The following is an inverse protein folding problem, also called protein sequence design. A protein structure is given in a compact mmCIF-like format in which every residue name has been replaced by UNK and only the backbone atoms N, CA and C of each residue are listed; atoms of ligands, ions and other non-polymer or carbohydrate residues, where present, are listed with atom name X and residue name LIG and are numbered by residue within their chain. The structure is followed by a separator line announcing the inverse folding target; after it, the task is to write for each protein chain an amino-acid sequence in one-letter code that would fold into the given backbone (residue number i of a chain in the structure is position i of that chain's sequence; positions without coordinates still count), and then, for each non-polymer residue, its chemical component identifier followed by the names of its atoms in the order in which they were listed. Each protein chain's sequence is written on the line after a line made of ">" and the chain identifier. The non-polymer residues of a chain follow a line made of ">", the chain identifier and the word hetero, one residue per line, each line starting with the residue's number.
data_IF_689298135382
#
_entry.id   IF_689298135382
#
_cell.length_a   1.000
_cell.length_b   1.000
_cell.length_c   1.000
_cell.angle_alpha   90.00
_cell.angle_beta   90.00
_cell.angle_gamma   90.00
#
_symmetry.space_group_name_H-M   'P 1'
#
loop_
_entity.id
_entity.type
_entity.pdbx_description
1 polymer ?
#
# COMPACT_ATOMS: atom_id res chain seq x y z
N UNK A 1 20.50 -10.53 -2.51
CA UNK A 1 20.71 -11.91 -2.75
C UNK A 1 19.30 -12.84 -2.78
N UNK A 2 18.67 -12.62 -3.81
CA UNK A 2 17.53 -13.51 -4.53
C UNK A 2 17.42 -14.82 -3.81
N UNK A 3 16.88 -14.76 -2.92
CA UNK A 3 16.28 -16.50 -2.45
C UNK A 3 14.88 -17.12 -3.35
N UNK A 4 15.75 -17.81 -4.47
CA UNK A 4 15.07 -18.39 -5.51
C UNK A 4 13.74 -19.20 -4.40
N UNK A 5 12.26 -19.10 -4.32
CA UNK A 5 11.22 -20.28 -3.82
C UNK A 5 11.87 -21.54 -4.22
N UNK A 6 12.49 -22.11 -2.66
CA UNK A 6 12.66 -23.59 -2.62
C UNK A 6 11.85 -24.22 -2.48
N UNK A 7 11.30 -25.05 -3.38
CA UNK A 7 10.60 -26.27 -2.96
C UNK A 7 11.40 -27.09 -1.89
N UNK A 8 10.66 -27.05 -0.89
CA UNK A 8 11.02 -27.59 0.47
C UNK A 8 10.45 -29.15 0.02
N UNK A 9 11.20 -30.04 -0.10
CA UNK A 9 11.06 -31.49 0.18
C UNK A 9 12.61 -31.70 1.26
N UNK A 10 11.91 -31.97 2.74
CA UNK A 10 12.29 -33.06 3.77
C UNK A 10 13.15 -32.10 4.58
N UNK A 11 12.50 -31.75 5.59
CA UNK A 11 13.09 -31.43 6.93
C UNK A 11 12.24 -31.86 7.71
N UNK A 12 12.65 -32.29 8.99
CA UNK A 12 11.92 -32.63 10.02
C UNK A 12 11.43 -31.50 11.05
N UNK A 13 10.35 -31.34 10.87
CA UNK A 13 9.28 -31.23 11.61
C UNK A 13 9.14 -31.39 13.20
N UNK A 14 9.75 -30.47 14.13
CA UNK A 14 9.97 -30.93 15.52
C UNK A 14 8.21 -30.59 15.52
N UNK A 15 7.07 -31.09 15.67
CA UNK A 15 5.85 -30.88 16.03
C UNK A 15 5.89 -30.58 17.54
N UNK A 16 5.75 -29.59 18.68
CA UNK A 16 5.21 -29.35 19.73
C UNK A 16 3.24 -29.33 19.26
N UNK A 17 2.43 -29.87 20.39
CA UNK A 17 0.97 -29.96 20.24
C UNK A 17 0.91 -29.53 21.69
N UNK A 18 0.68 -27.72 21.35
CA UNK A 18 0.35 -26.97 22.48
C UNK A 18 -1.32 -26.95 22.65
N UNK A 19 -2.23 -27.54 23.51
CA UNK A 19 -3.51 -27.10 23.68
C UNK A 19 -3.78 -25.91 24.82
N UNK A 20 -4.04 -24.66 24.32
CA UNK A 20 -4.34 -23.58 24.94
C UNK A 20 -5.93 -23.30 24.83
N UNK A 21 -6.70 -23.45 25.73
CA UNK A 21 -8.03 -23.32 25.89
C UNK A 21 -8.77 -21.59 25.96
N UNK A 22 -9.13 -21.67 24.29
CA UNK A 22 -9.13 -20.49 23.73
C UNK A 22 -10.40 -21.29 23.04
N UNK A 23 -11.80 -20.84 22.62
CA UNK A 23 -13.29 -21.09 21.59
C UNK A 23 -13.05 -21.68 20.20
N UNK A 24 -12.19 -21.37 19.84
CA UNK A 24 -11.95 -22.46 18.40
C UNK A 24 -11.33 -23.76 18.65
N UNK A 25 -11.78 -24.47 18.61
CA UNK A 25 -11.87 -25.92 18.54
C UNK A 25 -10.95 -26.75 17.24
N UNK A 26 -10.47 -25.71 16.39
CA UNK A 26 -9.50 -25.91 15.23
C UNK A 26 -8.22 -26.69 15.62
N UNK A 27 -7.69 -27.44 15.03
CA UNK A 27 -6.28 -27.86 15.46
C UNK A 27 -5.17 -26.93 15.07
N UNK A 28 -4.55 -26.92 16.56
CA UNK A 28 -3.19 -26.08 16.10
C UNK A 28 -1.95 -26.63 15.85
N UNK A 29 -1.28 -26.14 15.07
CA UNK A 29 0.05 -26.67 14.43
C UNK A 29 0.98 -25.56 14.69
N UNK A 30 2.23 -25.55 15.52
CA UNK A 30 3.49 -24.83 15.51
C UNK A 30 4.56 -25.76 14.93
N UNK A 31 5.70 -25.13 14.02
CA UNK A 31 6.28 -25.34 13.11
C UNK A 31 7.64 -24.54 13.08
N UNK A 32 9.01 -24.83 12.78
CA UNK A 32 9.94 -24.23 12.21
C UNK A 32 10.49 -24.52 10.93
N UNK A 33 10.37 -23.30 9.88
CA UNK A 33 10.86 -23.91 8.65
C UNK A 33 11.81 -22.26 8.16
N UNK A 34 12.97 -23.28 7.86
CA UNK A 34 13.84 -21.91 7.37
C UNK A 34 14.13 -20.84 8.49
N UNK A 35 14.01 -20.76 10.29
CA UNK A 35 14.20 -20.17 10.96
C UNK A 35 13.07 -19.33 11.26
N UNK A 36 11.69 -19.67 10.20
CA UNK A 36 10.55 -18.57 10.61
C UNK A 36 10.07 -19.54 11.38
N UNK A 37 8.93 -19.11 12.60
CA UNK A 37 8.20 -20.01 13.43
C UNK A 37 7.05 -19.74 13.11
N UNK A 38 5.98 -21.20 12.28
CA UNK A 38 4.51 -20.28 12.19
C UNK A 38 3.38 -21.57 13.09
N UNK A 39 2.71 -21.00 13.26
CA UNK A 39 1.51 -21.34 14.01
C UNK A 39 0.43 -21.59 13.28
N UNK A 40 -0.09 -22.64 12.94
CA UNK A 40 -1.56 -22.68 11.81
C UNK A 40 -2.50 -22.59 12.40
N UNK A 41 -3.76 -23.01 12.14
CA UNK A 41 -4.98 -23.21 12.46
C UNK A 41 -5.40 -24.09 11.81
N UNK A 42 -5.97 -25.43 11.38
CA UNK A 42 -6.20 -26.01 10.82
C UNK A 42 -7.78 -25.79 10.36
N UNK A 43 -8.07 -26.03 8.90
CA UNK A 43 -9.98 -25.57 9.06
C UNK A 43 -9.94 -27.06 8.80
N UNK A 44 -11.97 -27.38 9.04
CA UNK A 44 -12.42 -28.36 9.03
C UNK A 44 -12.46 -29.08 7.89
N UNK A 45 -12.33 -28.79 6.85
CA UNK A 45 -11.89 -29.68 5.63
C UNK A 45 -10.71 -30.58 5.69
N UNK A 46 -9.94 -30.53 6.85
CA UNK A 46 -8.80 -31.65 7.09
C UNK A 46 -7.78 -31.43 5.95
N UNK A 47 -7.55 -30.05 5.28
CA UNK A 47 -6.58 -30.12 3.89
C UNK A 47 -6.14 -28.67 3.97
N UNK A 48 -7.08 -28.01 4.59
CA UNK A 48 -6.79 -26.35 4.10
C UNK A 48 -5.79 -25.57 5.44
N UNK A 49 -5.26 -24.55 6.00
CA UNK A 49 -4.83 -23.82 7.21
C UNK A 49 -4.97 -22.65 7.35
N UNK A 50 -5.22 -21.52 8.13
CA UNK A 50 -4.85 -20.45 7.96
C UNK A 50 -3.56 -20.14 9.10
N UNK A 51 -2.97 -19.19 8.74
CA UNK A 51 -2.10 -18.55 9.54
C UNK A 51 -2.38 -17.66 10.88
N UNK A 52 -1.87 -18.53 12.01
CA UNK A 52 -2.37 -17.81 12.92
C UNK A 52 -0.91 -16.68 13.66
N UNK A 53 -0.27 -17.16 13.75
CA UNK A 53 0.99 -16.29 13.66
C UNK A 53 2.20 -16.84 13.04
N UNK A 54 3.21 -15.71 12.89
CA UNK A 54 4.67 -15.88 12.08
C UNK A 54 5.30 -15.50 12.87
N UNK A 55 6.47 -15.50 13.11
CA UNK A 55 7.56 -14.61 13.87
C UNK A 55 8.76 -14.95 12.91
N UNK A 56 9.17 -13.77 12.42
CA UNK A 56 10.07 -13.59 11.55
C UNK A 56 11.93 -13.37 11.89
N UNK A 57 12.76 -14.16 12.21
CA UNK A 57 14.28 -13.78 12.77
C UNK A 57 14.75 -12.40 12.15
N UNK A 58 15.27 -11.86 12.83
CA UNK A 58 15.82 -10.14 12.13
C UNK A 58 16.37 -10.67 10.97
N UNK A 59 17.10 -11.43 10.68
CA UNK A 59 17.58 -11.60 9.06
C UNK A 59 16.71 -11.49 7.64
N UNK A 60 15.60 -11.57 8.08
CA UNK A 60 14.41 -12.03 6.96
C UNK A 60 14.22 -10.33 6.84
N UNK A 61 14.47 -10.00 5.40
CA UNK A 61 14.40 -8.29 4.85
C UNK A 61 12.91 -8.85 3.82
N UNK A 62 13.10 -9.64 3.31
CA UNK A 62 11.79 -10.54 2.53
C UNK A 62 11.09 -11.79 2.93
N UNK A 63 9.85 -11.74 2.43
CA UNK A 63 8.42 -13.31 3.16
C UNK A 63 7.91 -12.91 1.99
N UNK A 64 7.84 -14.10 1.92
CA UNK A 64 6.77 -14.99 0.82
C UNK A 64 5.88 -15.65 1.74
N UNK A 65 4.32 -14.96 1.91
CA UNK A 65 3.33 -15.86 2.73
C UNK A 65 3.31 -17.42 2.21
N UNK A 66 3.82 -18.98 2.97
CA UNK A 66 3.94 -19.93 2.48
C UNK A 66 2.52 -20.49 1.72
N UNK A 67 2.74 -20.88 1.13
CA UNK A 67 1.80 -21.91 0.14
C UNK A 67 1.17 -22.92 0.83
N UNK A 68 1.85 -23.88 1.61
CA UNK A 68 1.92 -25.26 2.38
C UNK A 68 2.74 -25.10 3.70
N UNK A 69 2.29 -25.69 5.17
CA UNK A 69 3.51 -25.53 5.87
C UNK A 69 2.46 -27.15 6.44
N UNK A 70 3.10 -27.86 6.56
CA UNK A 70 3.08 -29.25 7.33
C UNK A 70 1.57 -30.48 6.71
N UNK A 71 1.75 -30.07 5.54
CA UNK A 71 1.05 -30.52 4.63
C UNK A 71 -0.12 -29.82 4.06
N UNK A 72 -0.63 -28.62 4.94
CA UNK A 72 -2.11 -28.23 5.04
C UNK A 72 -1.88 -27.01 3.60
N UNK A 73 -2.43 -26.73 2.62
CA UNK A 73 -2.60 -25.75 1.86
C UNK A 73 -3.02 -23.99 3.07
N UNK A 74 -2.24 -23.17 2.51
CA UNK A 74 -2.65 -22.09 3.60
C UNK A 74 -3.44 -21.12 2.23
N UNK A 75 -4.61 -20.85 3.34
CA UNK A 75 -5.70 -20.46 2.36
C UNK A 75 -6.20 -19.10 3.21
N UNK A 76 -5.49 -18.41 4.08
CA UNK A 76 -5.86 -17.63 4.96
C UNK A 76 -5.08 -16.70 6.09
N UNK A 77 -4.72 -15.56 6.08
CA UNK A 77 -3.79 -14.76 7.18
C UNK A 77 -4.92 -14.46 8.13
N UNK A 78 -4.65 -14.68 9.23
CA UNK A 78 -5.34 -14.84 10.53
C UNK A 78 -4.88 -13.44 10.92
N UNK A 79 -5.72 -13.08 12.39
CA UNK A 79 -5.54 -11.94 12.99
C UNK A 79 -4.50 -11.91 13.50
N UNK A 80 -3.71 -10.55 13.49
CA UNK A 80 -2.38 -9.99 13.73
C UNK A 80 -1.44 -11.45 13.82
N UNK A 81 -1.32 -12.27 12.48
CA UNK A 81 -0.98 -13.52 11.63
C UNK A 81 0.90 -12.68 11.82
N UNK A 82 1.10 -11.76 11.12
CA UNK A 82 2.13 -10.63 11.36
C UNK A 82 2.41 -9.63 11.74
N UNK A 83 1.99 -9.35 12.84
CA UNK A 83 2.32 -8.09 13.80
C UNK A 83 3.17 -7.97 14.49
N UNK A 84 3.74 -7.28 14.35
CA UNK A 84 4.90 -6.50 15.17
C UNK A 84 6.24 -7.27 14.50
N UNK A 85 6.12 -7.33 13.13
CA UNK A 85 7.41 -7.93 12.46
C UNK A 85 7.86 -6.82 12.00
N UNK A 86 8.99 -6.44 12.90
CA UNK A 86 9.88 -5.74 12.70
C UNK A 86 11.13 -5.24 11.77
N UNK A 87 11.22 -6.22 11.27
CA UNK A 87 12.39 -6.10 10.31
C UNK A 87 12.32 -6.92 8.68
N UNK A 88 10.90 -7.11 8.62
CA UNK A 88 10.20 -7.26 7.22
C UNK A 88 10.46 -6.05 6.07
N UNK A 89 10.75 -6.08 5.53
CA UNK A 89 10.53 -4.72 4.58
C UNK A 89 9.91 -5.24 3.26
N UNK A 90 9.24 -6.15 3.13
CA UNK A 90 8.91 -6.94 2.01
C UNK A 90 7.86 -7.96 1.88
N UNK A 91 6.97 -7.92 1.76
CA UNK A 91 6.03 -9.14 1.56
C UNK A 91 4.87 -9.33 0.84
N UNK A 92 5.04 -10.48 0.10
CA UNK A 92 4.34 -11.25 -0.66
C UNK A 92 3.54 -11.89 -0.37
N UNK A 93 2.42 -11.70 -0.93
CA UNK A 93 0.59 -12.81 -0.36
C UNK A 93 0.44 -13.49 -1.89
N UNK A 94 1.21 -14.18 -1.59
CA UNK A 94 0.65 -15.20 -2.84
C UNK A 94 -0.37 -15.62 -3.34
N UNK A 95 -1.29 -16.49 -4.11
CA UNK A 95 -2.49 -16.52 -4.86
C UNK A 95 -3.65 -17.64 -4.23
N UNK A 96 -3.18 -18.24 -3.45
CA UNK A 96 -3.84 -18.99 -2.11
C UNK A 96 -4.84 -18.73 -1.65
N UNK A 97 -3.98 -17.40 -0.69
CA UNK A 97 -4.52 -16.47 0.22
C UNK A 97 -5.95 -16.05 -0.51
N UNK A 98 -6.91 -16.27 0.29
CA UNK A 98 -8.16 -15.74 0.05
C UNK A 98 -9.23 -14.83 0.76
N UNK A 99 -8.55 -14.84 2.38
CA UNK A 99 -8.91 -13.79 3.33
C UNK A 99 -7.50 -13.48 3.76
N UNK A 100 -7.81 -12.33 4.34
CA UNK A 100 -6.82 -11.67 5.24
C UNK A 100 -7.58 -11.32 6.56
N UNK A 101 -7.41 -11.59 8.26
CA UNK A 101 -7.73 -11.02 9.31
C UNK A 101 -7.13 -9.75 9.15
N UNK A 102 -7.94 -9.29 10.37
CA UNK A 102 -7.92 -7.45 10.86
C UNK A 102 -6.32 -7.22 11.55
N UNK A 103 -6.09 -6.55 11.47
CA UNK A 103 -4.49 -6.36 12.22
C UNK A 103 -3.61 -7.11 11.94
N UNK A 104 -3.75 -7.82 10.75
CA UNK A 104 -2.68 -8.96 9.95
C UNK A 104 -1.11 -8.41 10.08
N UNK A 105 -0.94 -7.12 9.56
CA UNK A 105 0.54 -6.25 9.42
C UNK A 105 0.73 -4.71 10.21
N UNK A 106 -0.17 -5.09 11.24
CA UNK A 106 -0.34 -4.06 12.21
C UNK A 106 1.26 -3.98 12.48
N UNK A 107 1.76 -2.68 12.67
CA UNK A 107 3.03 -2.31 13.10
C UNK A 107 4.31 -3.18 12.77
N UNK A 108 4.23 -3.41 11.87
CA UNK A 108 5.59 -3.67 10.87
C UNK A 108 6.49 -2.59 10.24
N UNK A 109 7.32 -1.95 10.82
CA UNK A 109 7.53 -0.84 11.45
C UNK A 109 8.51 -0.57 10.02
N UNK A 110 9.37 -1.57 9.32
CA UNK A 110 10.35 -1.24 8.22
C UNK A 110 9.60 -1.94 7.18
N UNK A 111 8.23 -2.46 6.95
CA UNK A 111 7.99 -2.39 5.49
C UNK A 111 7.57 -1.57 5.07
N UNK A 112 8.29 -2.20 3.53
CA UNK A 112 8.08 -0.86 2.46
C UNK A 112 7.37 -1.00 1.39
N UNK A 113 7.30 -2.30 1.12
CA UNK A 113 6.79 -3.25 -0.24
C UNK A 113 5.67 -4.08 0.32
N UNK A 114 4.51 -4.33 -0.15
CA UNK A 114 3.41 -5.56 -0.03
C UNK A 114 3.10 -5.79 -1.49
N UNK A 115 2.77 -6.84 -2.00
CA UNK A 115 2.27 -7.02 -3.41
C UNK A 115 0.87 -8.30 -3.23
N UNK A 116 0.05 -8.23 -3.73
CA UNK A 116 -1.11 -9.03 -4.07
C UNK A 116 -1.00 -9.60 -4.88
N UNK A 117 -1.26 -11.22 -4.82
CA UNK A 117 -2.03 -11.97 -5.99
C UNK A 117 -2.99 -11.75 -6.39
N UNK A 118 -3.55 -12.04 -6.94
CA UNK A 118 -5.12 -12.16 -7.73
C UNK A 118 -5.84 -13.11 -6.63
N UNK A 119 -7.23 -12.71 -6.11
CA UNK A 119 -8.02 -13.20 -5.18
C UNK A 119 -8.41 -12.57 -3.56
N UNK A 120 -7.86 -12.09 -3.76
CA UNK A 120 -7.91 -10.99 -2.46
C UNK A 120 -9.57 -10.12 -2.90
N UNK A 121 -10.56 -9.66 -1.99
CA UNK A 121 -11.08 -8.86 -2.27
C UNK A 121 -11.71 -7.86 -1.15
N UNK A 122 -11.11 -7.97 -0.27
CA UNK A 122 -11.25 -7.00 1.05
C UNK A 122 -9.66 -7.31 1.77
N UNK A 123 -9.07 -5.62 2.15
CA UNK A 123 -8.48 -5.52 2.66
C UNK A 123 -8.99 -5.10 4.19
N UNK A 124 -8.89 -6.03 5.35
CA UNK A 124 -9.70 -5.80 6.35
C UNK A 124 -9.29 -4.29 7.86
N UNK A 125 -9.47 -4.19 8.45
CA UNK A 125 -9.75 -3.38 9.54
C UNK A 125 -8.64 -3.40 10.10
N UNK A 126 -7.25 -1.63 9.75
CA UNK A 126 -6.27 -1.84 10.78
C UNK A 126 -4.72 -2.99 10.28
N UNK A 127 -5.46 -3.39 8.99
CA UNK A 127 -4.25 -4.56 8.57
C UNK A 127 -3.26 -4.12 8.20
N UNK A 128 -2.62 -3.09 7.90
CA UNK A 128 -1.71 -2.27 8.09
C UNK A 128 -1.55 -0.53 8.88
N UNK A 129 -2.28 -0.77 10.28
CA UNK A 129 -2.32 0.16 10.70
C UNK A 129 -0.63 0.49 11.33
N UNK A 130 -0.07 1.27 11.33
CA UNK A 130 1.11 2.02 11.92
C UNK A 130 2.13 1.35 11.46
N UNK A 131 2.05 1.20 10.12
CA UNK A 131 3.53 0.76 9.19
C UNK A 131 3.85 2.30 8.24
N UNK A 132 4.93 2.96 9.13
CA UNK A 132 5.17 3.78 8.67
C UNK A 132 6.09 4.13 7.45
N UNK A 133 7.15 3.37 7.51
CA UNK A 133 8.10 2.96 6.01
C UNK A 133 7.43 2.56 4.89
N UNK A 134 5.85 2.12 4.97
CA UNK A 134 5.18 1.21 3.66
C UNK A 134 4.87 2.23 2.58
N UNK A 135 5.54 2.17 1.83
CA UNK A 135 5.84 3.29 0.22
C UNK A 135 5.00 2.57 -0.79
N UNK A 136 4.58 1.39 -1.29
CA UNK A 136 4.16 0.78 -2.35
C UNK A 136 2.97 -0.36 -1.83
N UNK A 137 2.00 -0.36 -2.05
CA UNK A 137 1.43 -1.58 -2.10
C UNK A 137 0.55 -1.76 -3.28
N UNK A 138 0.59 -3.17 -4.29
CA UNK A 138 0.09 -3.56 -5.14
C UNK A 138 -1.10 -3.80 -5.01
N UNK A 139 -2.53 -3.45 -5.14
CA UNK A 139 -3.53 -4.53 -5.11
C UNK A 139 -4.10 -4.21 -6.20
N UNK A 140 -4.45 -5.96 -5.75
CA UNK A 140 -4.95 -6.77 -6.99
C UNK A 140 -6.56 -6.19 -7.63
N UNK A 141 -6.57 -6.28 -8.85
CA UNK A 141 -8.08 -5.69 -9.65
C UNK A 141 -8.96 -6.93 -8.94
N UNK A 142 -8.98 -7.47 -8.28
CA UNK A 142 -10.09 -8.27 -7.37
C UNK A 142 -10.41 -7.64 -6.61
N UNK A 143 -9.98 -6.71 -5.85
CA UNK A 143 -10.55 -5.93 -4.28
C UNK A 143 -11.94 -5.45 -4.54
N UNK A 144 -12.27 -5.05 -3.35
CA UNK A 144 -13.31 -4.69 -3.78
C UNK A 144 -13.79 -3.69 -1.89
N UNK A 145 -13.12 -3.69 -0.90
CA UNK A 145 -13.46 -3.27 -0.12
C UNK A 145 -11.84 -3.27 0.59
N UNK A 146 -11.35 -1.96 1.07
CA UNK A 146 -11.01 -1.49 2.11
C UNK A 146 -11.13 -0.97 3.75
N UNK A 147 -10.89 -1.60 4.71
CA UNK A 147 -11.07 -1.53 6.32
C UNK A 147 -11.22 -0.31 6.46
N UNK A 148 -11.95 0.09 8.43
CA UNK A 148 -11.60 0.99 8.46
C UNK A 148 -9.90 1.37 8.92
N UNK A 149 -9.52 2.41 8.79
CA UNK A 149 -8.09 2.74 9.76
C UNK A 149 -7.35 1.69 8.94
N UNK A 150 -7.12 0.86 7.53
CA UNK A 150 -6.70 -0.23 7.17
C UNK A 150 -5.00 0.36 7.06
N UNK A 151 -4.54 1.62 6.80
CA UNK A 151 -3.69 2.18 6.05
C UNK A 151 -3.15 3.27 6.97
N UNK A 152 -3.79 3.53 8.04
CA UNK A 152 -4.14 4.51 9.15
C UNK A 152 -2.32 4.75 9.70
N UNK A 153 -1.30 5.59 9.55
CA UNK A 153 -0.37 6.13 9.93
C UNK A 153 0.72 5.61 9.09
N UNK A 154 0.52 5.15 8.00
CA UNK A 154 1.46 4.47 6.39
C UNK A 154 1.76 6.36 5.92
N UNK A 155 2.66 7.05 6.84
CA UNK A 155 2.83 8.04 5.80
C UNK A 155 3.75 8.35 4.79
N UNK A 156 4.45 7.19 4.21
CA UNK A 156 5.51 6.98 2.97
C UNK A 156 4.09 6.77 2.02
N UNK A 157 3.22 6.36 2.32
CA UNK A 157 2.75 5.16 1.37
C UNK A 157 1.91 6.06 -0.13
N UNK A 158 2.23 5.20 -1.33
CA UNK A 158 2.51 5.86 -2.51
C UNK A 158 1.59 4.78 -3.35
N UNK A 159 0.29 4.81 -3.62
CA UNK A 159 -0.67 3.57 -4.53
C UNK A 159 -1.76 3.94 -5.42
N UNK A 160 -2.26 3.51 -6.24
CA UNK A 160 -3.33 3.78 -7.13
C UNK A 160 -4.24 3.11 -6.27
N UNK A 161 -5.47 3.09 -5.87
CA UNK A 161 -6.61 2.19 -5.68
C UNK A 161 -7.69 1.73 -6.96
N UNK A 162 -7.81 0.12 -7.46
CA UNK A 162 -8.15 0.29 -8.68
C UNK A 162 -9.56 0.64 -8.60
N UNK A 163 -10.24 1.08 -9.63
CA UNK A 163 -11.77 0.96 -10.21
C UNK A 163 -12.70 0.14 -9.65
N UNK A 164 -12.48 -1.15 -9.11
CA UNK A 164 -13.25 -2.50 -8.35
C UNK A 164 -13.33 -2.37 -7.10
N UNK A 165 -12.72 -1.19 -6.29
CA UNK A 165 -12.85 -1.07 -4.75
C UNK A 165 -14.57 0.29 -4.70
N UNK A 166 -15.27 -0.67 -4.08
CA UNK A 166 -16.65 -0.06 -3.98
C UNK A 166 -17.21 0.67 -3.15
N UNK A 167 -15.84 0.58 -1.75
CA UNK A 167 -16.16 1.09 -0.66
C UNK A 167 -14.50 1.00 0.65
N UNK A 168 -14.51 2.03 1.24
CA UNK A 168 -13.29 2.52 1.32
C UNK A 168 -13.82 2.96 3.20
N UNK A 169 -13.41 2.46 4.21
CA UNK A 169 -13.99 2.95 5.37
C UNK A 169 -13.16 3.91 6.19
N UNK A 170 -13.50 4.34 7.43
CA UNK A 170 -13.01 5.53 7.91
C UNK A 170 -11.78 5.74 8.06
N UNK A 171 -11.09 6.66 8.21
CA UNK A 171 -9.83 6.75 8.35
C UNK A 171 -8.89 5.21 7.67
N UNK A 172 -9.17 5.28 6.27
CA UNK A 172 -8.40 4.05 6.04
C UNK A 172 -7.00 4.40 4.97
N UNK A 173 -6.89 5.78 4.68
CA UNK A 173 -6.07 6.11 3.60
C UNK A 173 -5.99 7.79 4.32
N UNK A 174 -4.20 7.84 4.52
CA UNK A 174 -3.86 9.52 4.46
C UNK A 174 -4.07 9.77 5.56
N UNK A 175 -4.29 9.72 6.73
CA UNK A 175 -4.43 9.39 7.83
C UNK A 175 -3.21 9.10 9.26
N UNK A 176 -3.60 10.08 10.15
CA UNK A 176 -2.78 9.67 11.25
C UNK A 176 -2.94 10.68 12.37
N UNK A 177 -2.37 9.80 13.60
CA UNK A 177 -2.80 10.89 14.75
C UNK A 177 -2.59 12.74 14.68
N UNK A 178 -3.51 13.10 15.26
CA UNK A 178 -3.08 14.63 15.69
C UNK A 178 -1.70 14.97 16.66
N UNK A 179 -0.96 15.77 16.35
CA UNK A 179 -0.08 15.86 17.23
C UNK A 179 -0.09 17.14 18.48
N UNK A 180 -1.20 17.33 18.19
CA UNK A 180 -1.51 18.26 19.24
C UNK A 180 -3.20 18.44 20.14
N UNK A 181 -3.83 17.69 19.23
CA UNK A 181 -5.02 17.61 19.64
C UNK A 181 -6.02 15.66 19.84
N UNK A 182 -6.76 15.49 20.10
CA UNK A 182 -7.32 13.89 20.01
C UNK A 182 -8.18 14.07 18.71
N UNK A 183 -7.70 12.87 18.09
CA UNK A 183 -8.08 12.41 16.69
C UNK A 183 -7.26 12.60 15.70
N UNK A 184 -7.43 12.54 14.70
CA UNK A 184 -6.89 11.93 13.55
C UNK A 184 -6.90 12.98 12.47
N UNK A 185 -5.62 13.77 11.70
CA UNK A 185 -5.68 14.20 11.03
C UNK A 185 -5.02 14.57 9.46
N UNK A 186 -5.25 14.55 8.00
CA UNK A 186 -4.89 14.14 7.41
C UNK A 186 -2.84 14.39 6.94
N UNK A 187 -2.72 13.26 6.35
CA UNK A 187 -0.53 13.38 6.55
C UNK A 187 -0.92 14.37 5.04
N UNK A 188 0.31 15.20 5.80
CA UNK A 188 0.44 16.46 5.16
C UNK A 188 1.42 15.69 3.46
N UNK A 189 0.51 16.43 2.46
CA UNK A 189 0.90 16.22 1.31
C UNK A 189 0.27 14.43 0.61
N UNK A 190 -0.78 14.21 1.50
CA UNK A 190 -0.71 13.05 0.62
C UNK A 190 -1.98 12.91 -0.72
N UNK A 191 -2.06 11.69 -1.32
CA UNK A 191 -2.11 11.99 -2.68
C UNK A 191 -3.08 10.35 -2.61
N UNK A 192 -4.30 10.33 -2.95
CA UNK A 192 -4.86 9.47 -3.44
C UNK A 192 -4.78 9.51 -5.26
N UNK A 193 -4.04 8.14 -5.73
CA UNK A 193 -4.67 7.49 -7.30
C UNK A 193 -5.83 7.06 -7.81
N UNK A 194 -6.42 7.50 -9.11
CA UNK A 194 -7.89 6.59 -8.76
C UNK A 194 -8.10 6.70 -10.22
N UNK A 195 -9.67 6.47 -10.22
CA UNK A 195 -10.57 6.54 -11.32
C UNK A 195 -11.35 7.66 -10.72
N UNK A 196 -12.03 9.04 -11.70
CA UNK A 196 -13.05 9.85 -11.23
C UNK A 196 -14.15 9.03 -11.35
N UNK A 197 -15.02 9.31 -10.37
CA UNK A 197 -16.46 8.67 -10.13
C UNK A 197 -16.30 7.64 -9.37
N UNK A 198 -15.19 6.89 -8.81
CA UNK A 198 -14.76 5.90 -7.74
C UNK A 198 -15.07 6.39 -6.10
N UNK A 199 -15.01 5.15 -5.72
CA UNK A 199 -14.84 5.52 -4.54
C UNK A 199 -13.60 6.01 -3.78
N UNK A 200 -12.62 5.88 -4.54
CA UNK A 200 -11.59 6.66 -3.73
C UNK A 200 -11.55 8.14 -4.07
N UNK A 201 -11.89 8.89 -4.99
CA UNK A 201 -12.31 9.63 -5.38
C UNK A 201 -13.55 10.68 -4.24
N UNK A 202 -14.72 9.93 -4.23
CA UNK A 202 -15.49 10.58 -3.11
C UNK A 202 -14.60 10.21 -1.69
N UNK A 203 -13.78 9.43 -1.47
CA UNK A 203 -13.35 9.25 0.31
C UNK A 203 -12.22 10.46 0.14
N UNK A 204 -11.63 10.67 -1.22
CA UNK A 204 -10.55 11.55 -0.65
C UNK A 204 -11.36 13.34 -0.71
N UNK A 205 -12.44 13.28 -1.13
CA UNK A 205 -13.19 14.76 -1.05
C UNK A 205 -14.12 14.61 0.20
N UNK A 206 -14.30 13.68 0.40
CA UNK A 206 -15.12 13.38 2.10
C UNK A 206 -14.29 13.95 3.10
N UNK A 207 -12.81 13.31 2.95
CA UNK A 207 -10.97 13.99 3.62
C UNK A 207 -10.95 15.06 3.32
N UNK A 208 -10.88 15.68 2.76
CA UNK A 208 -10.20 16.98 2.06
C UNK A 208 -8.36 16.42 1.84
N UNK A 209 -8.63 15.00 1.20
CA UNK A 209 -7.29 14.58 0.55
C UNK A 209 -7.11 15.01 -0.90
N UNK A 210 -5.80 15.25 -1.48
CA UNK A 210 -5.77 15.68 -2.73
C UNK A 210 -5.95 14.12 -3.50
N UNK A 211 -6.72 14.39 -4.54
CA UNK A 211 -6.92 12.94 -5.80
C UNK A 211 -6.43 13.41 -7.03
N UNK A 212 -5.89 12.56 -7.60
CA UNK A 212 -5.51 12.94 -9.20
C UNK A 212 -6.21 11.73 -9.66
N UNK A 213 -6.88 11.21 -11.30
CA UNK A 213 -7.69 10.24 -11.98
C UNK A 213 -5.73 10.33 -12.96
N UNK A 214 -5.43 9.20 -12.43
CA UNK A 214 -4.15 8.92 -13.51
C UNK A 214 -4.30 8.35 -14.94
N UNK A 215 -5.72 8.68 -15.75
CA UNK A 215 -5.94 8.10 -17.19
C UNK A 215 -6.34 9.23 -17.85
N UNK A 216 -6.74 10.65 -17.22
CA UNK A 216 -7.69 12.22 -17.36
C UNK A 216 -7.43 13.15 -16.80
N UNK A 217 -6.35 12.97 -15.91
CA UNK A 217 -5.23 14.14 -15.62
C UNK A 217 -4.86 15.44 -16.59
N UNK A 218 -5.12 16.23 -16.54
CA UNK A 218 -4.66 17.14 -17.80
C UNK A 218 -2.95 17.67 -17.42
N UNK A 219 -2.20 16.94 -18.22
CA UNK A 219 -0.78 16.85 -17.85
C UNK A 219 -0.38 18.45 -18.29
N UNK A 220 0.42 18.92 -17.40
CA UNK A 220 0.93 20.49 -17.05
C UNK A 220 -0.23 21.63 -16.92
N UNK A 221 -1.05 21.12 -16.41
CA UNK A 221 -2.22 21.86 -15.16
C UNK A 221 -1.68 22.17 -14.13
N UNK A 222 -0.80 22.70 -13.61
CA UNK A 222 -0.03 22.94 -12.43
C UNK A 222 -1.54 23.91 -11.25
N UNK A 223 -1.67 24.80 -11.96
CA UNK A 223 -2.85 25.83 -11.45
C UNK A 223 -4.05 25.25 -11.53
N UNK A 224 -4.41 24.13 -11.82
CA UNK A 224 -5.45 23.08 -11.38
C UNK A 224 -6.74 24.69 -12.46
N UNK A 225 -6.57 25.36 -13.63
CA UNK A 225 -7.43 25.62 -14.24
C UNK A 225 -8.32 25.27 -15.68
N UNK A 226 -8.19 23.66 -15.67
CA UNK A 226 -8.58 23.20 -16.25
C UNK A 226 -7.87 23.42 -17.63
N UNK A 227 -6.66 23.92 -17.75
CA UNK A 227 -5.90 24.25 -18.98
C UNK A 227 -4.27 24.33 -18.64
N UNK A 228 -4.13 23.42 -20.19
CA UNK A 228 -2.67 23.75 -20.06
C UNK A 228 -1.71 24.68 -20.88
N UNK A 229 -1.30 25.98 -20.45
CA UNK A 229 -0.72 27.23 -21.04
C UNK A 229 0.41 27.52 -20.40
N UNK A 230 0.55 28.75 -20.82
CA UNK A 230 1.55 29.72 -20.33
C UNK A 230 1.54 29.86 -18.91
N UNK A 231 0.58 30.16 -18.13
CA UNK A 231 0.50 30.54 -16.55
C UNK A 231 1.27 28.96 -16.04
N UNK A 232 0.94 27.61 -16.14
CA UNK A 232 0.85 26.44 -16.05
C UNK A 232 2.73 26.59 -15.76
N UNK A 233 3.08 27.04 -17.16
CA UNK A 233 4.93 26.97 -17.07
C UNK A 233 5.49 28.44 -16.51
N UNK A 234 5.43 29.26 -16.57
CA UNK A 234 5.29 30.11 -15.42
C UNK A 234 5.30 29.89 -13.91
N UNK A 235 4.58 29.06 -13.57
CA UNK A 235 4.09 28.22 -12.17
C UNK A 235 5.51 27.38 -12.02
N UNK A 236 5.81 26.32 -12.83
CA UNK A 236 6.69 25.43 -12.99
C UNK A 236 8.17 26.71 -12.94
N UNK A 237 8.06 27.15 -13.53
CA UNK A 237 9.48 28.02 -13.42
C UNK A 237 9.91 29.21 -12.05
N UNK A 238 8.78 29.67 -11.82
CA UNK A 238 8.75 30.05 -10.86
C UNK A 238 9.11 29.04 -9.49
N UNK A 239 8.64 27.54 -9.17
CA UNK A 239 8.84 26.92 -8.03
C UNK A 239 10.38 26.35 -8.28
N UNK A 240 10.92 26.24 -9.63
CA UNK A 240 12.01 25.92 -10.34
C UNK A 240 13.55 27.44 -9.36
N UNK A 241 12.85 27.89 -9.88
CA UNK A 241 13.66 29.53 -9.04
C UNK A 241 13.62 29.34 -7.94
N UNK A 242 12.54 29.03 -7.01
CA UNK A 242 12.70 28.96 -5.38
C UNK A 242 13.34 28.23 -4.75
N UNK A 243 13.27 26.25 -5.43
CA UNK A 243 14.53 25.51 -5.51
C UNK A 243 15.68 25.45 -5.52
N UNK A 244 16.08 26.51 -7.01
CA UNK A 244 17.46 26.68 -7.00
C UNK A 244 18.38 27.77 -6.59
N UNK A 245 17.61 28.45 -5.27
CA UNK A 245 17.96 29.38 -4.73
C UNK A 245 17.38 29.11 -3.28
N UNK A 246 17.45 27.71 -3.14
CA UNK A 246 17.44 27.06 -1.75
C UNK A 246 16.36 27.62 -0.60
N UNK A 247 15.29 28.47 -1.29
CA UNK A 247 13.89 28.21 -1.05
C UNK A 247 13.22 26.53 -0.74
N UNK A 248 12.74 26.34 -0.02
CA UNK A 248 11.91 24.96 0.31
C UNK A 248 11.04 25.02 -1.11
N UNK A 249 10.40 23.91 -1.76
CA UNK A 249 9.37 23.49 -2.67
C UNK A 249 7.69 23.97 -2.12
N UNK A 250 7.52 24.56 -2.79
CA UNK A 250 5.86 24.95 -2.47
C UNK A 250 5.13 24.11 -3.43
N UNK A 251 4.93 23.18 -4.63
CA UNK A 251 4.35 22.38 -5.23
C UNK A 251 3.70 21.05 -4.31
N UNK A 252 2.49 20.81 -3.93
CA UNK A 252 1.78 20.06 -3.76
C UNK A 252 2.46 18.52 -4.69
N UNK A 253 1.99 17.32 -3.64
CA UNK A 253 2.39 16.24 -4.62
C UNK A 253 1.97 16.05 -5.62
N UNK A 254 1.05 16.28 -6.01
CA UNK A 254 -0.31 16.51 -7.13
C UNK A 254 0.20 17.42 -8.26
N UNK A 255 0.59 18.61 -7.69
CA UNK A 255 1.48 19.23 -8.91
C UNK A 255 2.69 18.78 -9.39
N UNK A 256 3.60 18.52 -8.36
CA UNK A 256 4.89 17.42 -9.18
C UNK A 256 4.17 16.83 -10.05
N UNK A 257 3.60 15.91 -9.79
CA UNK A 257 2.87 14.58 -10.97
C UNK A 257 2.53 15.03 -11.99
N UNK A 258 2.12 16.09 -11.91
CA UNK A 258 1.40 16.86 -13.48
C UNK A 258 2.17 18.25 -13.80
N UNK A 259 3.09 18.22 -13.07
CA UNK A 259 3.89 19.48 -13.74
C UNK A 259 5.47 18.78 -14.34
N UNK A 260 6.07 17.44 -14.48
CA UNK A 260 6.75 16.45 -14.28
C UNK A 260 6.42 15.94 -15.68
N UNK A 261 6.53 16.85 -17.02
CA UNK A 261 6.51 16.02 -18.19
C UNK A 261 7.28 15.39 -18.93
N UNK A 262 8.21 15.23 -18.50
CA UNK A 262 9.66 14.56 -19.16
C UNK A 262 9.95 12.97 -18.33
N UNK A 263 9.11 12.64 -16.91
CA UNK A 263 9.07 11.92 -16.17
C UNK A 263 10.67 11.86 -15.63
N UNK A 264 11.63 12.68 -15.46
CA UNK A 264 12.27 12.67 -14.95
C UNK A 264 12.33 12.90 -13.33
N UNK A 265 11.38 12.73 -12.72
CA UNK A 265 11.33 13.04 -10.94
C UNK A 265 11.53 14.75 -10.64
N UNK A 266 11.87 15.75 -11.91
CA UNK A 266 12.40 16.86 -11.08
C UNK A 266 11.13 17.66 -12.03
N UNK A 267 10.37 18.85 -11.35
CA UNK A 267 9.58 19.49 -11.85
C UNK A 267 10.65 20.83 -12.03
N UNK A 268 11.41 21.37 -13.38
CA UNK A 268 11.67 22.22 -14.06
C UNK A 268 11.94 22.90 -15.12
N UNK A 269 12.89 23.61 -15.85
CA UNK A 269 12.54 24.52 -16.96
C UNK A 269 12.34 23.79 -18.38
N UNK A 270 12.40 22.22 -18.09
CA UNK A 270 12.47 21.20 -19.43
C UNK A 270 10.95 21.10 -19.49
N UNK A 271 10.10 20.69 -18.20
CA UNK A 271 8.95 20.27 -18.31
C UNK A 271 8.18 21.88 -18.61
N UNK A 272 8.81 22.97 -17.94
CA UNK A 272 7.98 24.23 -18.37
C UNK A 272 7.99 24.47 -20.00
N UNK A 273 9.06 24.39 -20.56
CA UNK A 273 9.50 24.18 -22.38
C UNK A 273 8.03 22.89 -22.98
N UNK A 274 8.00 22.10 -22.64
CA UNK A 274 6.93 21.02 -22.42
C UNK A 274 5.59 21.29 -22.52
N UNK A 275 5.24 22.17 -21.38
CA UNK A 275 3.99 22.80 -20.94
C UNK A 275 3.62 23.60 -22.38
N UNK A 276 5.24 25.08 -22.56
CA UNK A 276 4.92 25.60 -23.88
C UNK A 276 4.43 25.01 -24.93
N UNK A 277 5.07 23.87 -25.01
CA UNK A 277 4.83 23.05 -26.50
C UNK A 277 3.30 22.69 -26.64
N UNK A 278 3.10 21.98 -25.39
CA UNK A 278 1.70 21.69 -25.72
C UNK A 278 0.71 22.88 -25.92
N UNK A 279 0.62 23.79 -25.26
CA UNK A 279 -0.18 25.12 -25.22
C UNK A 279 -0.09 25.70 -26.99
N UNK A 280 0.91 25.76 -27.43
CA UNK A 280 1.34 26.18 -28.85
C UNK A 280 0.70 24.96 -30.04
N UNK A 281 0.74 24.08 -29.59
CA UNK A 281 0.04 22.80 -30.33
C UNK A 281 -1.36 23.10 -30.40
N UNK A 282 -1.77 23.30 -29.49
CA UNK A 282 -3.49 23.07 -29.00
C UNK A 282 -4.18 24.36 -29.73
N UNK A 283 -3.04 25.82 -29.34
CA UNK A 283 -3.65 27.00 -30.08
C UNK A 283 -3.44 27.34 -31.26
N UNK A 284 -2.82 26.65 -31.97
CA UNK A 284 -2.70 26.67 -33.58
C UNK A 284 -3.14 25.27 -34.58
N UNK A 285 -4.20 24.65 -33.69
CA UNK A 285 -5.26 23.55 -33.81
C UNK A 285 -4.68 22.22 -34.99
N UNK A 286 -3.91 22.17 -34.09
CA UNK A 286 -3.39 20.92 -35.16
C UNK A 286 -3.57 19.65 -35.03
#
# INVERSE_FOLDING_TARGET
>A
MKLLSAIISGIMAVSSVSATAETDSRKEISTVINAVEYTILVNSDGKTAELKSVYLPHSYAEAEVPTEISGYTITAIGEKAYAGNFNVEKITIGKNIKSIGEKAFMSCNELTEVTFSKGITAIPDDCFFSCPKLETVKLPTSLKTIGDEAFYGCVALDMEIPSSVTAIGANALGMEAATHEEGSTVIHDFLIKGTTGSASEKYALENGIDFIDMKNFMAGDVNNDETTDSADASDVLAEYAKISTGIPAVFTKKQRIIGDLNGDEIVDSSDASEILAIYAKNSTGG
#
